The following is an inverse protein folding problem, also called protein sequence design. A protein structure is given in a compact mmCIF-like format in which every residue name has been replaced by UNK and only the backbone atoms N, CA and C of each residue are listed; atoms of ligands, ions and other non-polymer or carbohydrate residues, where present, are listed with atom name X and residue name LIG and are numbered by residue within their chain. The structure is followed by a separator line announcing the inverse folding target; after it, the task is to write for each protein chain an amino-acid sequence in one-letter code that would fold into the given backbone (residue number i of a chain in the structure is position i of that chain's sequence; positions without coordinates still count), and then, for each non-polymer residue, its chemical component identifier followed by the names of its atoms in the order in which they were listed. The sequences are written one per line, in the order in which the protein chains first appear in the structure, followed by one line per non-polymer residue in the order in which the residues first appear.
data_IF_593824226233
#
_entry.id   IF_593824226233
#
_cell.length_a   1.000
_cell.length_b   1.000
_cell.length_c   1.000
_cell.angle_alpha   90.00
_cell.angle_beta   90.00
_cell.angle_gamma   90.00
#
_symmetry.space_group_name_H-M   'P 1'
#
loop_
_entity.id
_entity.type
_entity.pdbx_description
1 polymer ?
#
# COMPACT_ATOMS: atom_id res chain seq x y z
N UNK A 1 6.43 10.84 1.67
CA UNK A 1 7.02 11.18 2.83
C UNK A 1 7.10 10.03 4.05
N UNK A 2 6.51 9.10 4.33
CA UNK A 2 7.03 8.37 4.86
C UNK A 2 7.97 7.71 4.42
N UNK A 3 8.60 6.81 3.82
CA UNK A 3 9.24 6.20 3.36
C UNK A 3 11.06 7.26 3.03
N UNK A 4 10.43 8.29 2.80
CA UNK A 4 11.34 9.58 3.15
C UNK A 4 11.94 9.73 4.25
N UNK A 5 11.02 9.55 5.45
CA UNK A 5 10.98 10.15 6.77
C UNK A 5 11.94 9.05 7.47
N UNK A 6 11.41 7.81 7.40
CA UNK A 6 12.38 6.67 7.86
C UNK A 6 13.57 6.77 7.29
N UNK A 7 13.99 7.07 6.17
CA UNK A 7 15.91 7.51 5.77
C UNK A 7 16.45 8.84 5.98
N UNK A 8 15.55 10.00 6.46
CA UNK A 8 16.13 10.97 6.46
C UNK A 8 15.73 11.65 7.91
N UNK A 9 14.97 11.29 9.00
CA UNK A 9 14.68 11.04 10.33
C UNK A 9 16.13 11.13 11.34
N UNK A 10 16.95 9.62 10.76
CA UNK A 10 17.41 9.31 12.02
C UNK A 10 19.37 10.14 10.99
N UNK A 11 19.05 10.84 9.81
CA UNK A 11 20.13 11.79 9.55
C UNK A 11 19.83 13.03 10.38
N UNK A 12 19.00 13.48 10.76
CA UNK A 12 18.40 14.83 11.64
C UNK A 12 19.05 14.31 12.52
N UNK A 13 18.77 13.74 13.02
CA UNK A 13 19.01 12.98 15.25
C UNK A 13 20.14 12.71 15.06
N UNK A 14 20.85 12.56 13.70
CA UNK A 14 22.92 12.65 14.21
C UNK A 14 23.20 13.62 13.67
N UNK A 15 22.33 14.53 13.32
CA UNK A 15 23.36 15.82 12.89
C UNK A 15 22.93 16.86 14.47
N UNK A 16 21.95 16.49 14.81
CA UNK A 16 22.08 16.75 16.36
C UNK A 16 22.37 16.16 17.06
N UNK A 17 23.11 15.47 17.14
CA UNK A 17 24.29 15.01 17.69
C UNK A 17 25.89 15.04 17.73
N UNK A 18 26.03 16.04 16.88
CA UNK A 18 27.42 16.39 16.51
C UNK A 18 27.82 15.49 15.84
N UNK A 19 27.49 14.88 14.71
CA UNK A 19 27.72 13.68 13.73
C UNK A 19 27.96 14.52 12.43
N UNK A 20 29.06 14.37 11.51
CA UNK A 20 29.71 14.64 10.51
C UNK A 20 28.72 14.57 9.49
N UNK A 21 28.28 15.06 8.25
CA UNK A 21 27.33 15.30 6.98
C UNK A 21 27.73 13.72 6.47
N UNK A 22 28.93 13.48 6.50
CA UNK A 22 29.08 12.34 5.73
C UNK A 22 28.60 10.96 6.24
N UNK A 23 28.94 11.15 7.88
CA UNK A 23 28.38 10.26 8.74
C UNK A 23 26.96 9.84 9.09
N UNK A 24 26.65 10.84 8.67
CA UNK A 24 24.93 10.76 8.40
C UNK A 24 24.06 9.80 7.43
N UNK A 25 24.25 10.22 6.01
CA UNK A 25 24.45 9.57 4.76
C UNK A 25 25.11 7.70 5.19
N UNK A 26 26.08 7.69 6.06
CA UNK A 26 26.20 6.25 6.74
C UNK A 26 25.50 5.54 7.14
N UNK A 27 25.02 4.52 6.60
CA UNK A 27 24.84 3.26 7.69
C UNK A 27 23.63 2.90 8.58
N UNK A 28 22.86 2.27 8.71
CA UNK A 28 21.97 1.63 9.55
C UNK A 28 22.75 1.16 10.47
N UNK A 29 24.29 0.81 10.44
CA UNK A 29 24.98 0.24 10.70
C UNK A 29 25.88 1.09 12.21
N UNK A 30 25.79 2.13 12.47
CA UNK A 30 25.92 2.68 13.89
C UNK A 30 24.76 2.95 14.76
N UNK A 31 25.20 2.02 15.91
CA UNK A 31 24.64 1.75 16.93
C UNK A 31 24.10 3.24 17.77
N UNK A 32 22.74 3.96 17.74
CA UNK A 32 22.64 5.14 18.24
C UNK A 32 21.62 4.57 19.09
N UNK A 33 21.72 3.96 20.13
CA UNK A 33 20.70 3.52 21.15
C UNK A 33 19.49 4.81 21.91
N UNK A 34 18.47 4.59 21.80
CA UNK A 34 17.41 5.94 22.32
C UNK A 34 17.27 5.46 24.14
N UNK A 35 16.37 6.37 24.83
CA UNK A 35 15.39 6.46 25.84
C UNK A 35 14.96 4.71 25.38
N UNK A 36 14.08 4.85 24.63
CA UNK A 36 13.15 3.91 24.50
C UNK A 36 13.31 2.26 24.76
N UNK A 37 12.73 1.71 25.57
CA UNK A 37 13.18 0.55 25.76
C UNK A 37 12.00 -0.53 24.56
N UNK A 38 12.90 -1.96 24.49
CA UNK A 38 12.08 -3.01 23.50
C UNK A 38 11.64 -3.70 24.47
N UNK A 39 9.92 -3.55 24.63
CA UNK A 39 9.40 -3.98 25.99
C UNK A 39 9.60 -5.56 25.80
N UNK A 40 9.94 -6.23 25.11
CA UNK A 40 10.09 -8.31 25.04
C UNK A 40 11.41 -8.25 25.71
N UNK A 41 12.76 -7.40 25.39
CA UNK A 41 14.23 -7.65 26.13
C UNK A 41 14.59 -6.58 27.16
N UNK A 42 13.74 -5.58 27.19
CA UNK A 42 14.25 -4.23 28.39
C UNK A 42 15.54 -3.67 27.80
N UNK A 43 15.73 -3.86 26.47
CA UNK A 43 16.90 -2.99 25.38
C UNK A 43 16.80 -1.65 25.14
N UNK A 44 17.93 -0.64 24.92
CA UNK A 44 17.82 0.71 24.32
C UNK A 44 17.00 -0.02 22.93
N UNK A 45 16.34 0.42 22.30
CA UNK A 45 16.10 0.60 20.76
C UNK A 45 16.87 1.59 20.10
N UNK A 46 17.67 0.63 18.87
CA UNK A 46 18.28 1.73 18.05
C UNK A 46 17.60 2.61 17.28
N UNK A 47 17.67 3.90 17.45
CA UNK A 47 17.23 5.26 16.89
C UNK A 47 16.75 4.53 15.02
N UNK A 48 17.35 3.89 14.48
CA UNK A 48 17.21 3.21 13.28
C UNK A 48 16.39 2.71 13.23
N UNK A 49 15.85 1.60 14.05
CA UNK A 49 15.28 0.80 13.87
C UNK A 49 13.56 1.10 14.55
N UNK A 50 13.94 2.35 15.57
CA UNK A 50 12.66 3.29 16.48
C UNK A 50 11.88 3.88 14.81
N UNK A 51 12.75 4.20 14.06
CA UNK A 51 12.43 5.19 13.02
C UNK A 51 12.09 4.34 11.56
N UNK A 52 12.46 3.22 11.43
CA UNK A 52 12.59 2.43 10.57
C UNK A 52 10.52 2.00 10.25
N UNK A 53 10.26 2.63 9.23
CA UNK A 53 8.48 2.65 9.19
C UNK A 53 8.43 1.03 8.48
N UNK A 54 9.42 0.83 7.55
CA UNK A 54 9.35 -0.93 7.29
C UNK A 54 9.18 -1.53 8.16
N UNK A 55 9.62 -1.65 9.49
CA UNK A 55 9.64 -2.82 10.41
C UNK A 55 8.30 -2.34 11.39
N UNK A 56 8.09 -0.80 11.58
CA UNK A 56 6.86 -0.83 11.83
C UNK A 56 5.50 -1.21 11.51
N UNK A 57 5.48 -1.47 10.14
CA UNK A 57 4.37 -1.60 9.37
C UNK A 57 4.58 -3.40 9.56
N UNK A 58 5.44 -3.98 9.44
CA UNK A 58 5.23 -5.20 9.39
C UNK A 58 5.20 -6.03 11.06
N UNK A 59 6.22 -5.68 11.36
CA UNK A 59 6.31 -6.18 12.95
C UNK A 59 5.16 -5.51 14.12
N UNK A 60 4.68 -4.22 14.06
CA UNK A 60 4.53 -3.32 15.36
C UNK A 60 3.22 -3.69 14.19
N UNK A 61 2.61 -4.06 13.29
CA UNK A 61 1.00 -3.89 13.46
C UNK A 61 0.24 -2.54 13.03
N UNK A 62 1.26 -1.38 13.09
CA UNK A 62 0.18 -0.21 12.79
C UNK A 62 -0.50 -0.33 12.09
N UNK A 63 -1.93 -0.22 13.42
CA UNK A 63 -3.55 0.41 13.00
C UNK A 63 -3.62 1.67 12.53
N UNK A 64 -4.77 2.29 11.39
CA UNK A 64 -4.81 3.06 10.67
C UNK A 64 -3.61 3.98 10.14
N UNK A 65 -2.55 3.62 9.77
CA UNK A 65 -2.19 4.21 9.08
C UNK A 65 -2.63 5.20 7.53
N UNK A 66 -2.27 5.62 6.96
CA UNK A 66 -2.76 6.39 5.72
C UNK A 66 -2.38 5.33 4.54
N UNK A 67 -2.92 5.92 3.29
CA UNK A 67 -2.72 5.63 2.44
C UNK A 67 -1.62 5.80 1.74
N UNK A 68 -0.46 4.57 1.20
CA UNK A 68 0.75 5.19 0.83
C UNK A 68 0.26 5.83 -0.74
N UNK A 69 1.37 6.72 -1.20
CA UNK A 69 1.74 6.66 -2.77
C UNK A 69 3.23 7.36 -2.58
N UNK A 70 3.62 7.23 -3.74
CA UNK A 70 5.03 7.78 -3.98
C UNK A 70 5.36 7.85 -5.61
N UNK A 71 6.39 8.23 -5.99
CA UNK A 71 6.95 8.40 -7.10
C UNK A 71 8.64 8.36 -7.09
N UNK A 72 8.98 7.99 -7.39
CA UNK A 72 10.74 7.55 -7.41
C UNK A 72 11.56 7.85 -8.57
N UNK A 73 12.58 8.03 -9.01
CA UNK A 73 13.52 8.17 -9.90
C UNK A 73 14.26 7.29 -9.81
N UNK A 74 14.89 6.18 -10.62
CA UNK A 74 15.78 5.67 -10.74
C UNK A 74 17.54 6.43 -10.76
N UNK A 75 17.17 7.78 -11.64
CA UNK A 75 18.56 8.30 -11.53
C UNK A 75 18.61 9.22 -10.60
N UNK A 76 17.98 9.18 -9.33
CA UNK A 76 17.94 10.28 -8.55
C UNK A 76 19.40 9.67 -7.59
N UNK A 77 19.86 10.54 -7.79
CA UNK A 77 21.32 10.34 -7.03
C UNK A 77 21.70 11.00 -5.93
N UNK A 78 20.44 11.69 -5.06
CA UNK A 78 20.57 12.57 -3.90
C UNK A 78 19.70 11.27 -3.05
N UNK A 79 18.62 11.58 -3.62
CA UNK A 79 17.54 9.89 -2.76
C UNK A 79 18.13 9.11 -3.68
N UNK A 80 19.06 8.23 -3.35
CA UNK A 80 19.18 6.68 -4.15
C UNK A 80 18.42 5.54 -4.37
N UNK A 81 18.31 5.55 -5.38
CA UNK A 81 17.40 4.70 -5.68
C UNK A 81 17.14 3.02 -4.78
N UNK A 82 18.49 2.66 -4.50
CA UNK A 82 18.35 1.65 -2.78
C UNK A 82 17.27 2.07 -1.90
N UNK A 83 17.53 3.53 -1.49
CA UNK A 83 16.59 3.62 -0.62
C UNK A 83 15.20 3.72 -0.53
N UNK A 84 14.96 3.78 -2.06
CA UNK A 84 12.85 3.98 -2.22
C UNK A 84 12.96 1.62 -1.92
N UNK A 85 14.19 0.76 -2.34
CA UNK A 85 13.51 -0.21 -2.28
C UNK A 85 12.89 -0.85 -1.00
N UNK A 86 12.13 -1.76 -1.16
CA UNK A 86 11.29 -2.50 -0.04
C UNK A 86 10.81 -1.95 1.19
N UNK A 87 10.17 -0.81 0.80
CA UNK A 87 9.04 -0.26 1.45
C UNK A 87 7.67 -0.60 0.80
N UNK A 88 7.76 -0.79 -0.25
CA UNK A 88 5.93 -0.69 -0.56
C UNK A 88 6.28 -2.55 -0.37
N UNK A 89 7.43 -3.31 -0.34
CA UNK A 89 6.99 -4.46 0.16
C UNK A 89 6.32 -4.64 1.76
N UNK A 90 7.11 -3.59 2.08
CA UNK A 90 6.76 -3.77 3.71
C UNK A 90 4.82 -3.07 3.74
N UNK A 91 4.40 -2.36 2.79
CA UNK A 91 3.25 -2.20 2.67
C UNK A 91 2.48 -3.23 2.23
N UNK A 92 2.67 -3.71 1.31
CA UNK A 92 2.12 -5.21 0.59
C UNK A 92 1.86 -6.13 2.01
N UNK A 93 2.81 -6.53 2.68
CA UNK A 93 2.78 -7.37 3.54
C UNK A 93 1.94 -7.01 4.55
N UNK A 94 2.46 -5.68 4.99
CA UNK A 94 1.21 -5.08 6.02
C UNK A 94 -0.48 -5.05 5.29
N UNK A 95 -0.52 -5.20 4.27
CA UNK A 95 -1.83 -4.44 3.72
C UNK A 95 -2.21 -3.30 4.23
N UNK A 96 -1.73 -2.59 4.14
CA UNK A 96 -1.93 -1.34 4.83
C UNK A 96 -2.22 -0.38 3.45
N UNK A 97 -2.06 -0.73 2.55
CA UNK A 97 -2.80 0.09 0.96
C UNK A 97 -1.62 1.13 0.59
N UNK A 98 -1.14 1.02 -0.93
CA UNK A 98 -0.40 1.75 -1.43
C UNK A 98 -0.59 1.68 -2.65
N UNK A 99 0.14 2.84 -3.80
CA UNK A 99 0.85 2.83 -5.04
C UNK A 99 2.10 3.27 -4.91
N UNK A 100 3.07 2.58 -5.80
CA UNK A 100 4.78 3.05 -6.25
C UNK A 100 4.51 2.97 -7.30
N UNK A 101 5.38 4.65 -7.72
CA UNK A 101 5.46 4.47 -9.29
C UNK A 101 6.90 4.51 -9.16
N UNK A 102 7.57 4.57 -10.29
CA UNK A 102 9.10 4.82 -10.79
C UNK A 102 9.57 4.77 -12.35
N UNK A 103 10.25 5.87 -12.80
CA UNK A 103 10.89 6.43 -13.37
C UNK A 103 12.32 6.92 -13.75
N UNK A 104 12.43 7.09 -14.97
CA UNK A 104 13.59 7.54 -15.31
C UNK A 104 14.61 8.90 -14.75
N UNK A 105 13.45 9.78 -13.84
CA UNK A 105 13.70 11.11 -13.35
C UNK A 105 15.11 10.80 -12.21
N UNK A 106 15.35 11.89 -12.13
CA UNK A 106 16.42 12.58 -11.46
C UNK A 106 15.94 13.60 -10.01
N UNK A 107 16.62 13.64 -8.75
CA UNK A 107 16.49 14.36 -7.91
C UNK A 107 15.52 16.03 -8.61
N UNK A 108 15.90 16.48 -9.48
CA UNK A 108 15.41 17.50 -10.07
C UNK A 108 14.03 17.35 -10.85
N UNK A 109 13.57 16.25 -10.99
CA UNK A 109 12.50 15.59 -12.12
C UNK A 109 13.06 15.84 -13.29
N UNK A 110 14.44 16.04 -14.25
CA UNK A 110 15.14 15.50 -15.28
C UNK A 110 14.83 14.24 -15.66
N UNK A 111 14.26 13.58 -17.07
CA UNK A 111 13.97 12.45 -17.58
C UNK A 111 12.61 11.62 -16.64
N UNK A 112 11.42 12.45 -16.25
CA UNK A 112 10.30 11.73 -15.54
C UNK A 112 9.34 11.29 -17.12
N UNK A 113 9.41 10.25 -16.56
CA UNK A 113 8.05 9.70 -17.69
C UNK A 113 6.92 9.74 -17.26
N UNK A 114 6.45 9.39 -16.29
CA UNK A 114 5.05 9.81 -16.00
C UNK A 114 4.76 11.40 -15.42
N UNK A 115 3.89 11.65 -15.73
CA UNK A 115 3.27 12.80 -15.45
C UNK A 115 2.89 12.53 -14.16
N UNK A 116 2.67 13.73 -13.11
CA UNK A 116 1.65 14.26 -11.88
C UNK A 116 0.06 13.57 -11.63
N UNK A 117 -0.07 13.63 -13.32
CA UNK A 117 -1.60 13.12 -13.50
C UNK A 117 -1.34 11.64 -13.64
N UNK A 118 -0.73 10.89 -14.25
CA UNK A 118 -0.66 9.47 -14.48
C UNK A 118 -0.29 8.81 -13.14
N UNK A 119 0.73 9.19 -12.28
CA UNK A 119 0.86 8.43 -11.14
C UNK A 119 0.59 9.18 -10.33
N UNK A 120 -0.48 9.84 -9.87
CA UNK A 120 -1.12 10.87 -8.42
C UNK A 120 -2.09 9.71 -8.35
N UNK A 121 -2.05 9.61 -7.06
CA UNK A 121 -3.33 8.88 -6.69
C UNK A 121 -4.21 10.67 -6.02
N UNK A 122 -5.59 10.74 -6.43
CA UNK A 122 -5.91 11.56 -5.57
C UNK A 122 -6.30 11.64 -3.95
N UNK A 123 -5.09 11.76 -3.41
CA UNK A 123 -5.00 12.18 -2.11
C UNK A 123 -6.83 12.52 -1.63
N UNK A 124 -7.26 13.39 -1.98
CA UNK A 124 -8.21 13.92 -1.46
C UNK A 124 -9.30 12.81 -1.35
N UNK A 125 -9.33 12.01 -2.02
CA UNK A 125 -10.32 10.84 -1.78
C UNK A 125 -10.01 10.09 -0.54
N UNK A 126 -9.82 9.97 -0.09
CA UNK A 126 -8.72 9.52 1.22
C UNK A 126 -9.70 10.40 2.68
N UNK A 127 -10.26 9.94 3.53
CA UNK A 127 -9.99 10.46 5.09
C UNK A 127 -10.61 9.16 5.91
N UNK A 128 -10.51 9.91 7.13
CA UNK A 128 -10.57 8.92 8.14
C UNK A 128 -12.43 8.24 8.80
N UNK A 129 -13.05 8.67 8.01
CA UNK A 129 -14.90 8.45 7.83
C UNK A 129 -14.98 7.87 6.61
N UNK A 130 -13.65 7.35 5.56
CA UNK A 130 -14.19 6.43 4.34
C UNK A 130 -13.68 5.04 4.72
N UNK A 131 -14.11 4.26 4.40
CA UNK A 131 -13.47 3.00 3.98
C UNK A 131 -12.76 2.72 2.30
N UNK A 132 -11.98 2.46 2.37
CA UNK A 132 -11.73 1.78 1.36
C UNK A 132 -10.96 0.80 0.41
N UNK A 133 -10.81 0.31 0.01
CA UNK A 133 -9.82 -1.19 -0.57
C UNK A 133 -8.28 -1.48 -0.49
N UNK A 134 -7.33 -1.83 -0.19
CA UNK A 134 -5.62 -1.96 -0.03
C UNK A 134 -5.54 -3.02 -1.26
N UNK A 135 -4.74 -2.77 -2.20
CA UNK A 135 -4.53 -4.26 -3.08
C UNK A 135 -3.53 -4.26 -2.13
N UNK A 136 -3.17 -5.32 -2.35
CA UNK A 136 -1.53 -5.84 -2.11
C UNK A 136 -1.30 -7.03 -4.02
N UNK A 137 0.18 -7.14 -3.66
CA UNK A 137 0.30 -7.98 -5.22
C UNK A 137 -0.32 -8.44 -5.92
N UNK A 138 -0.91 -7.53 -6.78
CA UNK A 138 -1.19 -7.42 -8.28
C UNK A 138 -0.29 -8.25 -9.40
N UNK A 139 -1.40 -8.99 -9.89
CA UNK A 139 -0.46 -10.04 -10.89
C UNK A 139 0.59 -9.02 -11.93
N UNK A 140 -0.15 -7.68 -12.10
CA UNK A 140 0.65 -6.77 -13.52
C UNK A 140 1.55 -5.94 -12.98
N UNK A 141 1.88 -6.01 -11.13
CA UNK A 141 3.15 -5.07 -11.18
C UNK A 141 4.09 -5.39 -11.64
N UNK A 142 4.81 -4.23 -12.21
CA UNK A 142 6.33 -4.34 -13.03
C UNK A 142 7.36 -4.59 -11.91
N UNK A 143 8.94 -4.78 -12.44
CA UNK A 143 9.62 -5.26 -11.75
C UNK A 143 10.82 -4.02 -11.63
N UNK A 144 10.46 -3.43 -10.39
CA UNK A 144 11.87 -2.72 -9.76
C UNK A 144 12.83 -2.90 -10.29
N UNK A 145 13.11 -3.99 -10.25
CA UNK A 145 14.83 -4.54 -10.06
C UNK A 145 15.32 -4.45 -8.62
N UNK A 146 16.62 -5.15 -8.47
CA UNK A 146 17.38 -4.78 -7.63
C UNK A 146 18.42 -3.47 -7.21
N UNK A 147 19.40 -3.36 -6.19
CA UNK A 147 19.59 -1.90 -6.17
C UNK A 147 20.67 -1.20 -6.87
N UNK A 148 20.40 -1.72 -7.77
CA UNK A 148 21.65 -0.76 -9.49
C UNK A 148 19.82 -0.41 -10.24
N UNK A 149 20.27 0.79 -10.38
CA UNK A 149 18.97 1.83 -11.02
C UNK A 149 18.82 1.23 -12.07
N UNK A 150 19.81 0.31 -13.08
CA UNK A 150 19.48 -0.36 -14.12
C UNK A 150 19.04 -1.42 -14.33
N UNK A 151 19.01 -2.20 -13.40
CA UNK A 151 18.27 -3.47 -13.17
C UNK A 151 16.83 -3.46 -13.15
N UNK A 152 15.49 -3.98 -13.60
CA UNK A 152 14.35 -4.52 -13.88
C UNK A 152 13.48 -3.40 -14.76
N UNK A 153 12.68 -2.83 -14.50
CA UNK A 153 12.02 -2.19 -15.65
C UNK A 153 11.86 -0.86 -15.33
N UNK A 154 12.76 0.01 -16.70
CA UNK A 154 13.14 1.64 -16.20
C UNK A 154 12.09 2.26 -15.93
N UNK A 155 10.74 1.68 -15.73
CA UNK A 155 9.46 2.32 -15.41
C UNK A 155 8.16 1.88 -15.20
N UNK A 156 7.86 2.06 -14.15
CA UNK A 156 6.89 0.91 -13.57
C UNK A 156 5.98 1.34 -12.21
N UNK A 157 5.41 0.42 -11.84
CA UNK A 157 4.38 0.69 -11.12
C UNK A 157 3.82 -0.82 -10.26
N UNK A 158 3.72 -0.34 -8.96
CA UNK A 158 3.47 -1.89 -7.99
C UNK A 158 2.05 -1.26 -7.87
N UNK A 159 1.17 -1.85 -8.23
CA UNK A 159 -0.61 -1.38 -7.82
C UNK A 159 -1.17 -0.20 -8.73
N UNK A 160 -0.45 0.22 -9.53
CA UNK A 160 -0.78 1.50 -10.48
C UNK A 160 -1.91 1.40 -11.18
N UNK A 161 -1.88 -0.31 -11.81
CA UNK A 161 -2.77 -0.45 -12.67
C UNK A 161 -4.74 -0.63 -11.86
N UNK A 162 -4.16 -0.55 -10.68
CA UNK A 162 -5.80 -0.58 -9.82
C UNK A 162 -6.46 0.71 -9.41
N UNK A 163 -7.54 0.43 -9.35
CA UNK A 163 -8.83 1.82 -8.87
C UNK A 163 -9.86 1.25 -8.60
N UNK A 164 -10.83 2.17 -8.20
CA UNK A 164 -11.75 1.56 -7.45
C UNK A 164 -13.10 2.88 -7.75
N UNK A 165 -14.50 2.93 -7.84
CA UNK A 165 -15.40 3.71 -7.65
C UNK A 165 -15.45 4.28 -6.24
N UNK A 166 -15.38 4.94 -5.92
CA UNK A 166 -15.86 5.82 -4.41
C UNK A 166 -17.26 5.46 -4.17
N UNK A 167 -17.89 5.87 -5.08
CA UNK A 167 -19.58 6.02 -5.04
C UNK A 167 -20.31 4.61 -5.38
N UNK A 168 -19.26 4.02 -5.59
CA UNK A 168 -20.06 2.76 -5.24
C UNK A 168 -19.40 1.42 -3.97
N UNK A 169 -19.34 2.46 -2.92
CA UNK A 169 -19.26 1.92 -1.71
C UNK A 169 -20.13 1.78 -0.97
N UNK A 170 -20.53 0.75 -0.58
CA UNK A 170 -21.61 0.36 0.44
C UNK A 170 -21.12 -0.29 1.76
N UNK A 171 -20.79 0.27 2.71
CA UNK A 171 -20.01 -0.01 3.84
C UNK A 171 -21.42 -0.02 5.21
N UNK A 172 -22.31 -1.30 4.79
CA UNK A 172 -22.99 -1.37 6.43
C UNK A 172 -22.82 -2.05 7.21
N UNK A 173 -23.68 -2.61 8.34
CA UNK A 173 -23.02 -3.30 9.36
C UNK A 173 -22.97 -4.84 9.23
N UNK A 174 -24.00 -5.53 8.15
CA UNK A 174 -23.71 -6.97 7.78
C UNK A 174 -22.96 -7.21 6.59
N UNK A 175 -22.87 -6.13 5.36
CA UNK A 175 -22.51 -6.13 3.85
C UNK A 175 -21.42 -5.22 3.91
N UNK A 176 -20.56 -5.05 3.33
CA UNK A 176 -19.39 -4.53 2.22
C UNK A 176 -19.68 -4.61 0.48
N UNK A 177 -19.75 -3.64 0.00
CA UNK A 177 -19.50 -3.76 -1.24
C UNK A 177 -18.74 -2.46 -2.30
N UNK A 178 -17.96 -2.77 -3.12
CA UNK A 178 -17.37 -1.73 -3.93
C UNK A 178 -17.15 -2.46 -5.18
N UNK A 179 -16.93 -1.74 -6.39
CA UNK A 179 -16.47 -1.89 -7.83
C UNK A 179 -15.22 -1.37 -7.83
N UNK A 180 -13.84 -2.42 -8.37
CA UNK A 180 -12.56 -2.01 -8.77
C UNK A 180 -12.52 -2.76 -10.15
N UNK A 181 -11.40 -1.66 -10.57
CA UNK A 181 -11.13 -2.12 -12.21
C UNK A 181 -9.70 -1.99 -12.42
N UNK A 182 -9.02 -2.41 -13.35
CA UNK A 182 -8.31 -1.98 -14.00
C UNK A 182 -8.03 -1.07 -15.10
N UNK A 183 -7.37 0.15 -14.81
CA UNK A 183 -6.98 1.22 -15.23
C UNK A 183 -5.91 1.35 -16.36
N UNK A 184 -6.07 2.05 -17.33
CA UNK A 184 -5.00 2.32 -18.01
C UNK A 184 -3.21 3.24 -17.66
N UNK A 185 -2.39 2.74 -17.61
CA UNK A 185 -1.34 3.49 -17.97
C UNK A 185 -0.16 4.12 -19.26
N UNK A 186 0.02 5.24 -18.86
CA UNK A 186 0.73 5.93 -19.78
C UNK A 186 2.17 5.99 -19.34
N UNK A 187 3.12 6.14 -20.48
CA UNK A 187 4.28 7.05 -20.08
C UNK A 187 4.39 7.74 -21.43
N UNK A 188 5.16 9.02 -20.95
CA UNK A 188 5.45 9.71 -21.78
C UNK A 188 4.52 9.95 -22.73
N UNK A 189 3.19 10.14 -22.65
CA UNK A 189 1.84 10.21 -23.06
C UNK A 189 1.30 9.59 -23.68
N UNK A 190 2.20 8.00 -23.83
CA UNK A 190 1.52 6.54 -24.88
C UNK A 190 1.07 5.62 -24.07
N UNK A 191 0.28 5.48 -24.42
CA UNK A 191 -0.35 3.60 -23.87
C UNK A 191 0.88 2.74 -23.16
N UNK A 192 0.71 2.33 -22.64
CA UNK A 192 1.41 0.82 -22.23
C UNK A 192 0.74 -0.54 -22.56
N UNK A 193 1.28 -1.44 -22.19
CA UNK A 193 0.04 -2.85 -22.12
C UNK A 193 -0.94 -2.94 -21.62
N UNK A 194 -2.15 -2.90 -22.28
CA UNK A 194 -3.67 -2.89 -21.75
C UNK A 194 -3.88 -4.13 -21.40
N UNK A 195 -4.00 -4.25 -19.93
CA UNK A 195 -4.45 -5.53 -19.19
C UNK A 195 -5.78 -5.38 -19.57
N UNK A 196 -6.53 -6.51 -19.62
CA UNK A 196 -7.88 -7.03 -19.26
C UNK A 196 -8.21 -7.14 -18.03
N UNK A 197 -7.47 -7.84 -17.85
CA UNK A 197 -7.81 -8.17 -15.96
C UNK A 197 -6.59 -8.46 -15.16
N UNK A 198 -6.89 -8.38 -13.71
CA UNK A 198 -5.34 -8.81 -13.00
C UNK A 198 -6.21 -9.85 -11.80
N UNK A 199 -5.29 -10.41 -10.94
CA UNK A 199 -5.61 -10.76 -9.74
C UNK A 199 -4.93 -10.22 -8.57
N UNK A 200 -5.55 -9.45 -7.86
CA UNK A 200 -4.75 -9.43 -6.54
C UNK A 200 -5.05 -9.32 -5.03
N UNK A 201 -4.77 -9.20 -3.89
CA UNK A 201 -5.14 -9.58 -2.65
C UNK A 201 -5.92 -8.08 -2.98
N UNK A 202 -6.95 -8.10 -1.89
CA UNK A 202 -8.04 -7.30 -1.44
C UNK A 202 -8.49 -7.16 -0.35
N UNK A 203 -7.96 -6.10 0.37
CA UNK A 203 -8.18 -5.46 1.94
C UNK A 203 -8.84 -4.76 2.36
N UNK A 204 -9.85 -4.95 3.46
CA UNK A 204 -10.89 -3.47 3.53
C UNK A 204 -10.27 -2.62 5.11
N UNK A 205 -10.14 -1.18 4.44
CA UNK A 205 -9.75 -0.25 5.40
C UNK A 205 -10.68 0.50 5.51
N UNK A 206 -10.55 1.15 7.28
CA UNK A 206 -11.00 2.06 7.61
C UNK A 206 -11.83 2.02 7.37
N UNK A 207 -13.13 0.53 7.58
CA UNK A 207 -14.43 0.31 8.11
C UNK A 207 -15.27 1.63 8.90
N UNK A 208 -16.16 1.69 8.46
CA UNK A 208 -17.06 2.48 9.27
C UNK A 208 -18.08 2.11 9.78
N UNK A 209 -18.95 1.01 9.11
CA UNK A 209 -19.88 0.09 9.94
C UNK A 209 -19.70 -1.33 9.63
N UNK A 210 -19.16 -1.88 8.71
CA UNK A 210 -18.69 -3.37 8.27
C UNK A 210 -17.91 -3.68 9.19
N UNK A 211 -18.45 -4.22 10.41
CA UNK A 211 -17.58 -4.97 11.68
C UNK A 211 -18.08 -6.03 12.11
N UNK A 212 -17.49 -7.28 11.43
CA UNK A 212 -17.55 -8.63 11.79
C UNK A 212 -17.30 -9.10 13.12
N UNK A 213 -17.90 -9.62 14.03
CA UNK A 213 -17.23 -9.95 15.17
C UNK A 213 -16.27 -11.40 14.69
N UNK A 214 -15.13 -11.55 15.80
CA UNK A 214 -14.49 -12.56 15.28
C UNK A 214 -15.50 -13.70 15.91
N UNK A 215 -15.11 -14.71 14.92
CA UNK A 215 -15.60 -15.82 14.94
C UNK A 215 -17.07 -16.17 14.01
N UNK A 216 -17.21 -15.32 13.24
CA UNK A 216 -18.10 -15.11 12.32
C UNK A 216 -18.11 -15.14 10.84
N UNK A 217 -19.03 -16.34 10.14
CA UNK A 217 -18.16 -16.48 8.60
C UNK A 217 -18.73 -15.03 7.86
N UNK A 218 -17.29 -14.60 6.75
CA UNK A 218 -17.48 -13.52 5.98
C UNK A 218 -18.24 -14.30 4.89
N UNK A 219 -18.57 -14.24 4.14
CA UNK A 219 -19.26 -14.98 2.50
C UNK A 219 -18.63 -13.39 2.05
N UNK A 220 -17.78 -14.00 0.54
CA UNK A 220 -17.23 -13.23 -0.21
C UNK A 220 -17.62 -13.44 -1.80
N UNK A 221 -17.78 -12.63 -2.48
CA UNK A 221 -17.96 -12.82 -3.67
C UNK A 221 -17.14 -11.72 -4.65
N UNK A 222 -16.92 -12.37 -6.12
CA UNK A 222 -16.08 -10.96 -6.70
C UNK A 222 -17.41 -11.54 -8.32
N UNK A 223 -17.64 -10.73 -8.80
CA UNK A 223 -19.36 -10.35 -9.80
C UNK A 223 -18.40 -9.66 -10.65
N UNK A 224 -17.90 -10.23 -11.74
CA UNK A 224 -17.69 -9.30 -13.13
C UNK A 224 -18.88 -7.98 -13.89
N UNK A 225 -18.63 -7.43 -14.71
CA UNK A 225 -19.77 -6.32 -14.73
C UNK A 225 -20.76 -6.42 -15.20
N UNK A 226 -21.48 -7.85 -16.06
CA UNK A 226 -22.45 -8.54 -16.03
C UNK A 226 -23.08 -9.16 -14.85
N UNK A 227 -22.92 -8.72 -13.61
CA UNK A 227 -22.73 -9.16 -11.80
C UNK A 227 -23.32 -10.92 -12.31
N UNK A 228 -22.28 -11.65 -13.56
CA UNK A 228 -22.07 -12.93 -12.93
C UNK A 228 -20.94 -13.36 -11.57
N UNK A 229 -21.19 -14.13 -10.58
CA UNK A 229 -20.21 -14.18 -9.76
C UNK A 229 -18.98 -15.47 -10.57
N UNK A 230 -18.20 -14.53 -10.74
CA UNK A 230 -16.63 -16.11 -11.07
C UNK A 230 -15.44 -16.13 -9.89
N UNK A 231 -16.30 -15.61 -8.87
CA UNK A 231 -15.20 -16.15 -7.57
C UNK A 231 -15.97 -16.07 -6.42
N UNK A 232 -16.08 -16.86 -5.29
CA UNK A 232 -16.44 -16.71 -4.22
C UNK A 232 -15.79 -17.84 -2.99
N UNK A 233 -16.35 -17.28 -1.99
CA UNK A 233 -15.47 -18.40 -1.08
C UNK A 233 -16.20 -17.77 0.16
N UNK A 234 -15.82 -18.22 1.19
CA UNK A 234 -16.36 -17.98 3.19
C UNK A 234 -15.12 -18.47 4.00
N UNK A 235 -14.94 -17.46 5.04
CA UNK A 235 -13.91 -18.00 5.93
C UNK A 235 -14.34 -17.83 7.61
N UNK A 236 -13.67 -17.86 8.42
CA UNK A 236 -14.14 -17.10 9.84
C UNK A 236 -13.36 -16.16 10.24
N UNK A 237 -13.95 -15.17 10.42
CA UNK A 237 -13.30 -13.62 10.67
C UNK A 237 -12.79 -14.03 12.02
N UNK A 238 -11.08 -13.53 11.85
CA UNK A 238 -10.03 -13.56 12.90
C UNK A 238 -9.95 -12.29 13.67
N UNK A 239 -10.03 -11.08 13.48
CA UNK A 239 -9.76 -9.76 13.83
C UNK A 239 -9.25 -9.03 12.88
N UNK A 240 -8.53 -9.70 12.11
CA UNK A 240 -7.69 -8.91 10.94
C UNK A 240 -8.74 -8.39 10.15
N UNK A 241 -8.10 -7.41 9.55
CA UNK A 241 -9.12 -6.51 8.22
C UNK A 241 -9.44 -7.56 7.36
N UNK A 242 -10.90 -7.68 6.92
CA UNK A 242 -11.29 -8.66 5.81
C UNK A 242 -10.59 -8.38 4.77
N UNK A 243 -10.09 -9.51 4.22
CA UNK A 243 -9.40 -9.48 3.05
C UNK A 243 -10.05 -10.88 2.25
N UNK A 244 -9.52 -10.69 0.94
CA UNK A 244 -10.42 -11.62 -0.24
C UNK A 244 -8.27 -11.74 -1.06
N UNK A 245 -8.09 -12.77 -0.94
CA UNK A 245 -6.78 -13.41 -2.12
C UNK A 245 -7.12 -13.87 -3.12
N UNK A 246 -6.28 -13.46 -4.19
CA UNK A 246 -6.50 -13.66 -6.10
C UNK A 246 -7.60 -13.01 -6.36
N UNK A 247 -8.06 -11.66 -5.65
CA UNK A 247 -9.21 -11.39 -6.69
C UNK A 247 -9.43 -10.75 -7.91
N UNK A 248 -10.27 -11.61 -8.80
CA UNK A 248 -10.26 -11.11 -10.01
C UNK A 248 -10.69 -9.93 -10.30
N UNK A 249 -10.08 -8.86 -11.32
CA UNK A 249 -10.22 -7.40 -11.40
C UNK A 249 -10.40 -7.47 -12.42
N UNK A 250 -11.48 -6.86 -13.18
CA UNK A 250 -11.51 -6.88 -14.64
C UNK A 250 -11.25 -5.03 -14.98
N UNK A 251 -10.40 -4.98 -16.29
CA UNK A 251 -10.85 -3.34 -16.91
C UNK A 251 -12.15 -3.19 -16.95
N UNK A 252 -13.17 -4.17 -17.31
CA UNK A 252 -14.62 -3.62 -17.74
C UNK A 252 -15.68 -3.37 -16.30
N UNK A 253 -14.77 -3.76 -14.90
CA UNK A 253 -14.98 -3.77 -13.96
C UNK A 253 -15.35 -5.02 -13.16
N UNK A 254 -15.15 -5.09 -11.36
CA UNK A 254 -15.25 -6.10 -10.63
C UNK A 254 -16.02 -5.48 -9.63
N UNK A 255 -17.40 -6.06 -9.46
CA UNK A 255 -17.72 -6.02 -7.78
C UNK A 255 -17.50 -6.92 -7.02
N UNK A 256 -16.77 -6.36 -5.61
CA UNK A 256 -16.21 -6.77 -4.54
C UNK A 256 -17.14 -7.19 -3.49
N UNK A 257 -17.79 -8.28 -3.01
CA UNK A 257 -18.88 -8.33 -1.92
C UNK A 257 -18.12 -9.57 -0.76
N UNK A 258 -18.43 -8.96 0.70
CA UNK A 258 -18.12 -9.46 1.63
C UNK A 258 -19.79 -9.22 1.97
N UNK A 259 -20.37 -10.48 2.83
CA UNK A 259 -21.21 -10.48 3.96
C UNK A 259 -21.07 -11.80 5.29
N UNK A 260 -21.21 -10.74 6.20
CA UNK A 260 -21.35 -11.40 7.59
C UNK A 260 -22.72 -12.41 7.12
N UNK A 261 -22.31 -13.80 7.37
CA UNK A 261 -23.31 -15.29 7.54
C UNK A 261 -24.20 -14.90 9.09
N UNK A 262 -26.14 -14.90 8.45
CA UNK A 262 -26.63 -14.85 9.69
C UNK A 262 -26.37 -13.52 10.78
N UNK A 263 -25.67 -12.81 9.62
CA UNK A 263 -25.69 -11.22 10.44
C UNK A 263 -27.41 -10.84 10.61
N UNK A 264 -27.98 -10.59 12.16
CA UNK A 264 -28.74 -10.16 12.32
C UNK A 264 -29.19 -8.46 12.74
N UNK A 265 -29.40 -7.62 11.73
CA UNK A 265 -29.34 -6.15 12.24
C UNK A 265 -29.79 -5.82 13.57
N UNK A 266 -29.05 -5.71 14.14
CA UNK A 266 -29.49 -4.57 15.43
C UNK A 266 -30.69 -4.18 15.34
N UNK A 267 -31.79 -4.15 15.28
CA UNK A 267 -33.22 -3.51 15.24
C UNK A 267 -32.89 -2.56 16.62
N UNK A 268 -32.59 -1.11 16.19
CA UNK A 268 -32.71 0.00 17.13
C UNK A 268 -34.23 -0.52 17.88
N UNK A 269 -33.77 -1.03 19.21
CA UNK A 269 -34.81 -0.62 20.45
C UNK A 269 -34.45 0.37 20.85
#
# INVERSE_FOLDING_TARGET
IAATWANVAPIIIKALKGSTREKMWCSPSVNLPTDVLDPNTGTPINVWTLFDFRQGLVTNNYVGVPYFGGVHGKKDVTVGWVQSLGWYDSVEDSRQGGVWFWDQRNHNGGGKNFTSDEAMIQYSRFSTAKSYPAFSYCSINQDPGGSSPTSGDPYGAINGYLDWDDNSIVDLNCSYTIKCNVKDMYVNGVLQTAYDSCTTDITLRRLQNFHPVIGATINWSVMNNSNQIIQNGSYLYDGEPPTIYGAKIYRAGSTINFQVQNCFGKQNA
#
